data_IF_183240205660
#
_entry.id   IF_183240205660
#
_cell.length_a   1.000
_cell.length_b   1.000
_cell.length_c   1.000
_cell.angle_alpha   90.00
_cell.angle_beta   90.00
_cell.angle_gamma   90.00
#
_symmetry.space_group_name_H-M   'P 1'
#
loop_
_entity.id
_entity.type
_entity.pdbx_description
1 polymer ?
#
# COMPACT_ATOMS: atom_id res chain seq x y z
N UNK A 1 8.33 -14.62 21.77
CA UNK A 1 7.49 -14.12 20.65
C UNK A 1 7.76 -13.36 19.42
N UNK A 2 8.47 -13.28 18.29
CA UNK A 2 8.50 -12.22 17.42
C UNK A 2 7.62 -11.81 17.11
N UNK A 3 7.15 -10.40 17.10
CA UNK A 3 5.90 -9.76 16.60
C UNK A 3 5.99 -9.78 15.27
N UNK A 4 5.22 -11.02 15.09
CA UNK A 4 5.20 -11.70 13.37
C UNK A 4 3.99 -10.64 12.78
N UNK A 5 3.73 -9.50 13.39
CA UNK A 5 2.77 -8.68 12.61
C UNK A 5 3.62 -7.47 11.74
N UNK A 6 2.88 -7.21 10.39
CA UNK A 6 3.26 -6.76 9.29
C UNK A 6 2.96 -5.35 9.49
N UNK A 7 3.81 -3.87 9.00
CA UNK A 7 3.37 -3.15 8.75
C UNK A 7 2.15 -2.87 6.88
N UNK A 8 1.24 -2.88 7.18
CA UNK A 8 0.49 -2.69 5.48
C UNK A 8 0.66 -1.16 5.40
N UNK A 9 1.32 -1.37 3.68
CA UNK A 9 1.38 0.28 3.38
C UNK A 9 0.35 -0.01 1.86
N UNK A 10 -0.54 0.57 2.02
CA UNK A 10 -1.18 0.50 0.83
C UNK A 10 -1.29 1.89 0.21
N UNK A 11 -0.52 1.41 -1.21
CA UNK A 11 -1.07 2.54 -2.44
C UNK A 11 -1.49 2.31 -3.12
N UNK A 12 -2.35 3.35 -3.66
CA UNK A 12 -3.25 3.27 -5.56
C UNK A 12 -2.70 4.43 -6.14
N UNK A 13 -2.86 4.10 -7.41
CA UNK A 13 -2.74 4.89 -8.50
C UNK A 13 -4.11 4.63 -9.27
N UNK A 14 -5.13 5.73 -9.44
CA UNK A 14 -5.89 5.92 -10.56
C UNK A 14 -5.09 5.60 -12.12
N UNK A 15 -6.23 5.59 -12.58
CA UNK A 15 -5.94 5.57 -14.13
C UNK A 15 -5.87 6.76 -15.06
N UNK A 16 -6.62 7.88 -14.49
CA UNK A 16 -6.53 9.12 -14.65
C UNK A 16 -5.09 9.63 -14.57
N UNK A 17 -4.71 9.17 -13.49
CA UNK A 17 -3.50 10.18 -13.09
C UNK A 17 -2.13 9.19 -13.37
N UNK A 18 -2.10 8.00 -14.22
CA UNK A 18 -1.07 7.45 -14.55
C UNK A 18 0.15 8.45 -15.75
N UNK A 19 -0.64 9.02 -16.40
CA UNK A 19 0.00 10.17 -17.74
C UNK A 19 0.24 11.60 -16.75
N UNK A 20 0.34 11.56 -15.72
CA UNK A 20 0.75 13.07 -14.67
C UNK A 20 2.13 12.82 -13.76
N UNK A 21 2.86 11.61 -14.95
CA UNK A 21 4.62 12.09 -14.43
C UNK A 21 4.93 11.36 -13.53
N UNK A 22 6.32 10.92 -13.31
CA UNK A 22 6.83 10.32 -12.08
C UNK A 22 6.33 10.89 -10.52
N UNK A 23 5.93 12.18 -10.05
CA UNK A 23 5.71 11.97 -8.72
C UNK A 23 4.37 11.44 -8.50
N UNK A 24 3.40 11.05 -9.51
CA UNK A 24 1.98 10.43 -9.34
C UNK A 24 2.23 8.58 -9.58
N UNK A 25 3.25 8.83 -9.85
CA UNK A 25 3.44 6.67 -10.07
C UNK A 25 2.98 6.04 -9.06
N UNK A 26 3.06 5.34 -9.18
CA UNK A 26 3.34 4.04 -8.33
C UNK A 26 4.00 3.61 -7.26
N UNK A 27 5.18 3.59 -8.10
CA UNK A 27 6.90 3.28 -7.62
C UNK A 27 7.43 4.71 -6.40
N UNK A 28 6.56 5.82 -6.82
CA UNK A 28 6.95 7.24 -6.18
C UNK A 28 6.43 6.77 -4.63
N UNK A 29 4.77 6.32 -4.74
CA UNK A 29 4.08 6.08 -3.67
C UNK A 29 4.78 5.07 -2.62
N UNK A 30 4.98 3.96 -3.40
CA UNK A 30 5.65 2.89 -2.28
C UNK A 30 6.76 3.47 -2.15
N UNK A 31 7.90 4.18 -2.03
CA UNK A 31 9.14 4.78 -1.64
C UNK A 31 8.69 6.04 -0.69
N UNK A 32 7.91 6.43 -0.98
CA UNK A 32 7.64 7.71 0.04
C UNK A 32 7.01 6.59 1.72
N UNK A 33 5.94 5.51 0.97
CA UNK A 33 6.09 5.21 2.45
C UNK A 33 6.42 4.06 3.31
N UNK A 34 7.64 3.52 2.35
CA UNK A 34 8.49 2.64 2.56
C UNK A 34 9.55 3.53 3.71
N UNK A 35 9.82 4.84 2.79
CA UNK A 35 10.89 5.44 3.96
C UNK A 35 10.10 6.26 5.05
N UNK A 36 8.98 6.52 4.79
CA UNK A 36 8.18 6.73 6.53
C UNK A 36 8.38 5.45 7.43
N UNK A 37 7.82 4.37 7.18
CA UNK A 37 7.99 3.31 7.98
C UNK A 37 9.58 2.92 8.39
N UNK A 38 10.63 2.74 7.31
CA UNK A 38 11.61 2.83 7.97
C UNK A 38 12.02 3.89 9.04
N UNK A 39 11.66 5.37 8.54
CA UNK A 39 12.44 6.24 9.61
C UNK A 39 11.65 6.30 11.33
N UNK A 40 10.34 5.71 10.65
CA UNK A 40 9.37 5.53 11.92
C UNK A 40 9.39 3.85 12.63
N UNK A 41 11.04 3.52 12.68
CA UNK A 41 10.94 1.75 12.78
C UNK A 41 9.70 1.15 13.02
N UNK A 42 8.95 1.48 11.71
CA UNK A 42 7.62 0.88 11.78
C UNK A 42 7.95 -0.99 11.02
N UNK A 43 7.88 -2.36 11.99
CA UNK A 43 8.41 -3.30 10.90
C UNK A 43 7.74 -4.14 10.49
N UNK A 44 8.84 -4.49 9.50
CA UNK A 44 7.61 -5.58 8.50
C UNK A 44 7.08 -5.11 7.42
N UNK A 45 7.48 -3.80 6.83
CA UNK A 45 6.81 -2.66 6.15
C UNK A 45 6.10 -4.43 4.44
N UNK A 46 4.86 -4.19 4.60
CA UNK A 46 4.54 -5.03 3.47
C UNK A 46 3.51 -4.08 2.45
N UNK A 47 3.94 -4.05 0.92
CA UNK A 47 3.10 -3.56 0.28
C UNK A 47 1.35 -3.95 -0.21
N UNK A 48 0.75 -3.29 -0.15
CA UNK A 48 -0.90 -3.47 -0.97
C UNK A 48 -1.18 -2.43 -1.96
N UNK A 49 -1.19 -3.22 -3.23
CA UNK A 49 -1.17 -1.42 -4.26
C UNK A 49 -2.25 -2.10 -5.47
N UNK A 50 -2.90 -1.13 -5.43
CA UNK A 50 -3.68 -1.00 -6.89
C UNK A 50 -3.36 -0.06 -7.50
N UNK A 51 -3.13 -0.78 -8.85
CA UNK A 51 -2.49 0.35 -10.17
C UNK A 51 -3.62 0.04 -11.05
N UNK A 52 -3.86 1.48 -11.28
CA UNK A 52 -5.10 1.38 -12.65
C UNK A 52 -6.15 1.29 -11.96
N UNK A 53 -6.20 0.94 -10.47
CA UNK A 53 -7.48 1.34 -9.78
C UNK A 53 -9.08 2.71 -9.73
N UNK A 54 -9.99 2.67 -10.68
CA UNK A 54 -10.57 3.73 -10.14
C UNK A 54 -11.43 3.64 -8.78
N UNK A 55 -11.05 5.29 -8.69
CA UNK A 55 -11.46 5.62 -7.18
C UNK A 55 -12.85 5.34 -7.33
N UNK A 56 -13.61 5.18 -7.98
CA UNK A 56 -14.81 5.00 -7.80
C UNK A 56 -15.59 3.74 -7.89
N UNK A 57 -14.65 2.66 -7.64
CA UNK A 57 -14.97 1.02 -7.56
C UNK A 57 -14.63 0.41 -6.28
N UNK A 58 -15.30 0.30 -5.26
CA UNK A 58 -14.96 -0.86 -4.45
C UNK A 58 -14.07 -1.88 -4.04
N UNK A 59 -14.16 -2.66 -5.69
CA UNK A 59 -12.95 -3.80 -5.68
C UNK A 59 -12.06 -3.23 -6.01
N UNK A 60 -11.18 -3.05 -4.82
CA UNK A 60 -9.71 -2.81 -4.91
C UNK A 60 -8.99 -3.74 -4.23
N UNK A 61 -8.38 -5.20 -5.23
CA UNK A 61 -8.12 -6.21 -5.14
C UNK A 61 -6.68 -5.89 -4.04
N UNK A 62 -5.96 -4.84 -4.42
CA UNK A 62 -4.79 -4.69 -3.09
C UNK A 62 -5.32 -4.15 -1.67
N UNK A 63 -6.18 -3.29 -1.44
CA UNK A 63 -7.15 -3.02 -0.16
C UNK A 63 -7.83 -3.95 0.00
N UNK A 64 -8.72 -5.42 -0.75
CA UNK A 64 -9.27 -6.11 -0.18
C UNK A 64 -8.07 -7.18 0.74
N UNK A 65 -6.98 -7.34 -0.05
CA UNK A 65 -5.63 -8.45 0.45
C UNK A 65 -5.21 -7.97 1.41
N UNK A 66 -5.22 -6.46 1.94
CA UNK A 66 -5.01 -5.88 3.38
C UNK A 66 -5.93 -6.18 4.43
N UNK A 67 -7.30 -6.21 4.24
CA UNK A 67 -7.89 -6.39 4.82
C UNK A 67 -8.13 -7.86 5.44
N UNK A 68 -7.68 -8.82 4.33
CA UNK A 68 -7.34 -10.26 4.92
C UNK A 68 -6.75 -10.20 6.03
N UNK A 69 -5.32 -9.40 5.99
CA UNK A 69 -4.07 -9.27 6.88
C UNK A 69 -4.93 -8.74 8.31
N UNK A 70 -5.42 -7.73 8.08
CA UNK A 70 -6.27 -7.27 9.31
C UNK A 70 -7.65 -8.41 10.08
N UNK A 71 -8.12 -8.63 9.21
CA UNK A 71 -8.97 -9.50 9.65
C UNK A 71 -8.02 -10.81 10.50
N UNK A 72 -7.33 -11.28 9.96
CA UNK A 72 -6.26 -12.27 10.57
C UNK A 72 -5.45 -11.91 11.39
N UNK A 73 -5.50 -11.16 11.86
CA UNK A 73 -4.91 -10.29 12.80
C UNK A 73 -3.61 -10.36 12.92
N UNK A 74 -2.60 -10.49 11.97
CA UNK A 74 -1.54 -9.97 11.10
C UNK A 74 -0.57 -8.66 10.86
N UNK A 75 -1.41 -8.13 11.53
CA UNK A 75 -1.44 -6.21 11.38
C UNK A 75 -1.31 -5.79 12.94
#
# INVERSE_FOLDING_TARGET
>A
MRNEKITPLYERLSRDDELQGESNSISNQKKMLEDYARRNGLPNPTHFTDDGVSGTRFDRPGFLAMMEEVEAGRV
#
